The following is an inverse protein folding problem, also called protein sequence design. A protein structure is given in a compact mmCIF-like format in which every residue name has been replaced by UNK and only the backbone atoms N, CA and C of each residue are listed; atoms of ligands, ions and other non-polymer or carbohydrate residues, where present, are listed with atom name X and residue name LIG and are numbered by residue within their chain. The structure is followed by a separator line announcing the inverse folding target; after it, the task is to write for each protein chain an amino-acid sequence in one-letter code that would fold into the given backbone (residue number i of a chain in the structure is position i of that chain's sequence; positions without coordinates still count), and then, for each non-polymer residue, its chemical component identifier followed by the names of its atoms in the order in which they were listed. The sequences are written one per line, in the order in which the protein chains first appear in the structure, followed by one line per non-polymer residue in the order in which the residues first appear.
data_IF_692078134141
#
_entry.id   IF_692078134141
#
_cell.length_a   1.000
_cell.length_b   1.000
_cell.length_c   1.000
_cell.angle_alpha   90.00
_cell.angle_beta   90.00
_cell.angle_gamma   90.00
#
_symmetry.space_group_name_H-M   'P 1'
#
loop_
_entity.id
_entity.type
_entity.pdbx_description
1 polymer ?
#
# COMPACT_ATOMS: atom_id res chain seq x y z
N UNK A 1 -44.55 29.03 -42.43
CA UNK A 1 -43.17 28.03 -42.68
C UNK A 1 -42.35 28.32 -41.39
N UNK A 2 -42.45 27.14 -40.45
CA UNK A 2 -41.43 26.68 -39.28
C UNK A 2 -40.39 26.15 -39.50
N UNK A 3 -39.17 27.16 -39.11
CA UNK A 3 -37.88 26.71 -38.89
C UNK A 3 -37.63 25.21 -38.31
N UNK A 4 -37.14 23.94 -39.17
CA UNK A 4 -36.54 22.93 -38.06
C UNK A 4 -35.94 23.35 -37.25
N UNK A 5 -36.21 23.13 -35.76
CA UNK A 5 -35.02 23.18 -34.59
C UNK A 5 -33.83 22.31 -35.15
N UNK A 6 -32.61 22.74 -34.35
CA UNK A 6 -31.41 22.06 -34.43
C UNK A 6 -31.70 20.63 -34.10
N UNK A 7 -31.18 19.90 -34.06
CA UNK A 7 -30.49 18.26 -33.62
C UNK A 7 -29.87 18.58 -32.96
N UNK A 8 -29.99 18.19 -31.61
CA UNK A 8 -28.97 18.23 -30.78
C UNK A 8 -27.58 17.23 -31.01
N UNK A 9 -26.30 17.61 -30.56
CA UNK A 9 -24.84 16.87 -30.87
C UNK A 9 -25.20 15.16 -30.59
N UNK A 10 -24.89 14.40 -30.60
CA UNK A 10 -24.59 13.21 -29.80
C UNK A 10 -23.60 13.08 -28.80
N UNK A 11 -24.38 12.86 -27.78
CA UNK A 11 -23.83 12.31 -26.89
C UNK A 11 -22.36 11.84 -26.86
N UNK A 12 -21.18 11.90 -26.37
CA UNK A 12 -19.87 11.43 -26.06
C UNK A 12 -19.91 10.23 -25.65
N UNK A 13 -19.74 9.38 -26.24
CA UNK A 13 -19.32 7.88 -26.13
C UNK A 13 -18.88 7.83 -24.39
N UNK A 14 -19.00 7.26 -23.49
CA UNK A 14 -18.68 6.91 -22.55
C UNK A 14 -17.49 6.03 -22.45
N UNK A 15 -17.31 6.71 -21.31
CA UNK A 15 -14.61 6.36 -21.15
C UNK A 15 -15.14 4.43 -21.36
N UNK A 16 -15.53 3.80 -20.77
CA UNK A 16 -15.99 2.33 -20.29
C UNK A 16 -15.92 1.64 -21.82
N UNK A 17 -17.07 2.24 -22.78
CA UNK A 17 -17.15 2.19 -24.23
C UNK A 17 -15.70 1.88 -24.67
N UNK A 18 -14.81 3.38 -24.67
CA UNK A 18 -13.70 3.21 -25.10
C UNK A 18 -12.92 2.24 -25.15
N UNK A 19 -12.66 1.74 -23.66
CA UNK A 19 -11.57 1.27 -23.34
C UNK A 19 -11.91 -0.22 -23.58
N UNK A 20 -13.19 -0.53 -23.40
CA UNK A 20 -13.48 -1.88 -24.31
C UNK A 20 -13.38 -1.93 -25.22
N UNK A 21 -13.56 -0.59 -26.40
CA UNK A 21 -13.07 -1.34 -28.07
C UNK A 21 -11.57 -1.34 -28.15
N UNK A 22 -11.00 -0.45 -27.49
CA UNK A 22 -8.96 -0.62 -27.07
C UNK A 22 -8.72 -2.48 -26.66
N UNK A 23 -9.78 -3.09 -25.45
CA UNK A 23 -9.27 -4.08 -25.22
C UNK A 23 -9.78 -5.16 -26.24
N UNK A 24 -11.23 -5.18 -26.90
CA UNK A 24 -11.04 -6.13 -27.89
C UNK A 24 -10.42 -5.66 -29.22
N UNK A 25 -9.77 -4.61 -29.75
CA UNK A 25 -9.10 -4.85 -30.82
C UNK A 25 -7.55 -5.11 -29.89
N UNK A 26 -6.65 -4.74 -28.93
CA UNK A 26 -5.87 -5.86 -28.80
C UNK A 26 -6.27 -7.53 -28.38
N UNK A 27 -6.95 -7.50 -28.25
CA UNK A 27 -7.01 -9.44 -28.78
C UNK A 27 -7.46 -10.66 -29.77
N UNK A 28 -7.69 -9.10 -31.25
CA UNK A 28 -7.56 -9.27 -32.63
C UNK A 28 -6.28 -10.00 -33.22
N UNK A 29 -6.79 -11.45 -33.71
CA UNK A 29 -5.32 -11.89 -34.37
C UNK A 29 -4.81 -11.26 -35.23
N UNK A 30 -3.81 -10.80 -35.77
CA UNK A 30 -3.17 -9.95 -36.54
C UNK A 30 -3.14 -8.44 -36.32
N UNK A 31 -2.69 -8.18 -35.54
CA UNK A 31 -3.07 -6.52 -35.15
C UNK A 31 -1.42 -6.35 -34.73
N UNK A 32 -0.88 -5.76 -35.79
CA UNK A 32 0.53 -5.50 -35.46
C UNK A 32 0.39 -4.36 -33.94
N UNK A 33 0.89 -4.70 -33.26
CA UNK A 33 0.69 -4.07 -31.75
C UNK A 33 1.63 -2.60 -32.11
N UNK A 34 1.03 -1.51 -31.97
CA UNK A 34 1.58 -0.96 -31.68
C UNK A 34 3.10 -1.06 -30.16
N UNK A 35 4.53 -0.18 -30.97
CA UNK A 35 5.14 -0.72 -30.34
C UNK A 35 4.90 -0.76 -28.51
N UNK A 36 6.25 -1.57 -27.99
CA UNK A 36 5.51 -1.75 -26.37
C UNK A 36 4.90 -0.67 -25.87
N UNK A 37 3.52 -0.04 -25.86
CA UNK A 37 2.97 1.13 -25.13
C UNK A 37 2.45 0.39 -23.70
N UNK A 38 3.72 1.51 -22.97
CA UNK A 38 4.06 1.41 -21.09
C UNK A 38 2.97 1.56 -20.97
N UNK A 39 2.44 0.68 -20.17
CA UNK A 39 0.85 0.79 -19.39
C UNK A 39 1.63 1.62 -17.97
N UNK A 40 0.58 2.56 -17.50
CA UNK A 40 0.77 3.60 -15.90
C UNK A 40 -0.60 2.86 -15.77
N UNK A 41 0.41 2.69 -14.20
CA UNK A 41 -0.53 2.18 -12.91
C UNK A 41 -0.12 3.01 -11.59
N UNK A 42 -1.92 3.34 -10.99
CA UNK A 42 -1.75 3.65 -9.69
C UNK A 42 -1.94 2.93 -8.91
N UNK A 43 -1.24 2.46 -7.86
CA UNK A 43 -1.66 1.05 -6.75
C UNK A 43 -2.25 1.46 -5.62
N UNK A 44 -3.47 1.06 -5.10
CA UNK A 44 -3.68 1.05 -4.04
C UNK A 44 -3.67 -0.01 -3.27
N UNK A 45 -2.74 -0.21 -2.47
CA UNK A 45 -2.42 -1.16 -1.26
C UNK A 45 -3.13 -0.97 0.07
N UNK A 46 -3.96 -2.16 0.15
CA UNK A 46 -4.71 -2.13 1.12
C UNK A 46 -4.16 -2.66 2.72
N UNK A 47 -4.06 -2.05 3.59
CA UNK A 47 -3.64 -2.55 4.59
C UNK A 47 -4.68 -3.96 5.49
N UNK A 48 -3.89 -4.70 6.35
CA UNK A 48 -4.14 -6.27 6.51
C UNK A 48 -3.50 -6.84 7.41
N UNK A 49 -2.59 -6.35 8.61
CA UNK A 49 -1.53 -7.06 8.74
C UNK A 49 -0.67 -8.18 8.22
N UNK A 50 -0.77 -9.47 8.58
CA UNK A 50 -0.27 -10.88 7.89
C UNK A 50 -0.57 -10.70 6.50
N UNK A 51 -1.74 -10.19 6.14
CA UNK A 51 -1.94 -10.34 4.77
C UNK A 51 -1.55 -9.10 3.80
N UNK A 52 -0.70 -8.11 4.02
CA UNK A 52 0.28 -7.84 3.52
C UNK A 52 1.22 -8.48 2.64
N UNK A 53 1.73 -9.80 3.23
CA UNK A 53 2.57 -10.66 2.28
C UNK A 53 1.81 -11.24 1.01
N UNK A 54 0.65 -11.03 1.05
CA UNK A 54 -0.13 -11.52 -0.05
C UNK A 54 -0.36 -10.39 -1.29
N UNK A 55 -0.34 -9.39 -0.61
CA UNK A 55 0.24 -8.18 -1.45
C UNK A 55 1.56 -7.95 -2.24
N UNK A 56 2.31 -8.39 -1.39
CA UNK A 56 3.91 -8.57 -1.81
C UNK A 56 3.89 -9.27 -3.25
N UNK A 57 3.50 -10.39 -2.73
CA UNK A 57 3.28 -11.70 -4.04
C UNK A 57 2.30 -11.12 -5.81
N UNK A 58 1.60 -10.23 -4.99
CA UNK A 58 1.10 -9.47 -6.30
C UNK A 58 2.02 -8.46 -7.26
N UNK A 59 2.48 -7.70 -6.38
CA UNK A 59 3.62 -6.69 -6.26
C UNK A 59 4.75 -7.21 -7.07
N UNK A 60 5.25 -8.50 -6.52
CA UNK A 60 6.61 -9.27 -7.21
C UNK A 60 5.64 -9.91 -8.89
N UNK A 61 4.37 -9.72 -9.17
CA UNK A 61 4.49 -10.60 -10.13
C UNK A 61 4.41 -9.39 -11.20
N UNK A 62 4.04 -8.33 -10.72
CA UNK A 62 3.75 -7.15 -11.38
C UNK A 62 5.00 -6.64 -11.47
N UNK A 63 5.77 -6.50 -10.72
CA UNK A 63 7.07 -6.23 -10.98
C UNK A 63 8.15 -7.18 -12.20
N UNK A 64 7.56 -8.21 -12.15
CA UNK A 64 8.09 -9.05 -13.61
C UNK A 64 7.97 -8.33 -15.03
N UNK A 65 6.69 -7.75 -15.39
CA UNK A 65 6.44 -6.82 -16.46
C UNK A 65 7.52 -5.25 -16.60
N UNK A 66 7.94 -5.53 -17.57
CA UNK A 66 9.05 -4.18 -18.16
C UNK A 66 7.79 -3.21 -18.77
N UNK A 67 6.52 -3.31 -19.39
CA UNK A 67 5.58 -2.96 -20.03
C UNK A 67 4.75 -1.85 -18.87
N UNK A 68 4.66 -2.32 -17.82
CA UNK A 68 4.33 -1.64 -16.48
C UNK A 68 5.19 0.02 -15.56
N UNK A 69 4.52 0.86 -16.30
CA UNK A 69 5.11 1.82 -15.68
C UNK A 69 3.91 2.27 -14.12
N UNK A 70 4.82 2.06 -12.88
CA UNK A 70 4.28 2.71 -11.88
C UNK A 70 4.24 4.41 -11.78
N UNK A 71 3.41 4.91 -11.56
CA UNK A 71 3.25 6.35 -11.47
C UNK A 71 2.80 6.66 -9.82
N UNK A 72 1.85 6.36 -9.10
CA UNK A 72 1.40 6.69 -7.90
C UNK A 72 1.16 5.46 -7.02
N UNK A 73 1.44 5.16 -5.36
CA UNK A 73 1.35 4.50 -4.71
C UNK A 73 0.55 5.01 -2.95
N UNK A 74 -0.50 4.45 -3.17
CA UNK A 74 -1.37 4.64 -1.77
C UNK A 74 -1.55 3.41 -0.88
N UNK A 75 -0.87 3.69 0.37
CA UNK A 75 -1.16 2.66 1.16
C UNK A 75 -1.48 3.11 2.68
N UNK A 76 -2.14 1.90 3.52
CA UNK A 76 -2.70 1.83 4.87
C UNK A 76 -1.69 0.87 5.32
N UNK A 77 -1.02 0.75 6.79
CA UNK A 77 -0.46 -0.47 7.75
C UNK A 77 0.08 -0.85 7.16
N UNK A 78 -0.21 -2.57 6.89
CA UNK A 78 0.93 -3.29 5.84
C UNK A 78 0.77 -2.77 4.42
N UNK A 79 0.13 -2.05 3.78
CA UNK A 79 -0.30 -1.73 2.08
C UNK A 79 0.97 -0.36 2.13
N UNK A 80 1.13 0.48 3.30
CA UNK A 80 1.75 1.47 3.54
C UNK A 80 3.38 1.41 3.22
N UNK A 81 3.41 -0.34 4.43
CA UNK A 81 4.98 -0.60 4.64
C UNK A 81 5.12 -1.15 2.50
N UNK A 82 4.50 -1.95 2.41
CA UNK A 82 4.76 -2.39 1.24
C UNK A 82 4.72 -1.56 0.42
N UNK A 83 4.25 -0.10 0.12
CA UNK A 83 4.70 0.68 -0.58
C UNK A 83 5.83 1.55 -0.75
N UNK A 84 6.23 1.39 0.70
CA UNK A 84 7.47 2.38 0.88
C UNK A 84 8.91 1.47 0.48
N UNK A 85 8.66 -0.23 0.84
CA UNK A 85 9.44 -0.96 0.26
C UNK A 85 9.98 -0.98 -1.34
N UNK A 86 8.64 -1.23 -1.81
CA UNK A 86 8.75 -0.47 -3.50
C UNK A 86 9.55 0.26 -2.95
N UNK A 87 9.23 1.33 -3.20
CA UNK A 87 9.92 2.40 -3.28
C UNK A 87 11.27 2.55 -3.64
N UNK A 88 11.78 2.21 -1.50
CA UNK A 88 13.38 2.09 -1.58
C UNK A 88 13.82 1.19 -2.25
N UNK A 89 13.46 -0.24 -2.46
CA UNK A 89 14.00 -1.00 -3.03
C UNK A 89 13.95 -0.44 -4.95
N UNK A 90 12.89 0.02 -5.34
CA UNK A 90 13.38 1.04 -6.81
C UNK A 90 14.14 1.74 -6.70
N UNK A 91 14.43 2.59 -5.75
CA UNK A 91 15.72 3.54 -6.05
C UNK A 91 17.19 2.83 -5.60
N UNK A 92 17.17 1.94 -5.07
CA UNK A 92 18.04 1.36 -5.29
C UNK A 92 19.09 0.48 -6.26
N UNK A 93 17.88 -0.17 -7.25
CA UNK A 93 18.05 -0.97 -8.31
C UNK A 93 16.98 -1.79 -8.88
N UNK A 94 16.15 -0.37 -9.51
CA UNK A 94 14.72 -0.43 -9.91
C UNK A 94 13.85 -1.98 -9.68
N UNK A 95 13.53 -2.34 -10.45
CA UNK A 95 12.68 -3.53 -10.01
C UNK A 95 13.67 -4.48 -9.52
N UNK A 96 13.91 -4.87 -10.15
CA UNK A 96 14.74 -6.02 -9.22
C UNK A 96 15.21 -5.65 -7.41
N UNK A 97 15.22 -4.09 -7.70
CA UNK A 97 15.68 -3.93 -6.08
C UNK A 97 14.17 -3.66 -5.48
N UNK A 98 12.86 -3.59 -5.98
CA UNK A 98 11.99 -3.04 -4.68
C UNK A 98 11.32 -4.93 -4.61
N UNK A 99 11.87 -5.46 -5.91
CA UNK A 99 11.51 -7.08 -5.30
C UNK A 99 12.28 -7.77 -4.26
N UNK A 100 13.81 -7.46 -4.25
CA UNK A 100 14.62 -7.89 -3.20
C UNK A 100 13.99 -7.43 -1.83
N UNK A 101 13.87 -5.89 -1.97
CA UNK A 101 13.65 -5.29 -0.63
C UNK A 101 12.19 -5.82 0.09
N UNK A 102 11.03 -5.97 -0.67
CA UNK A 102 9.66 -6.80 -0.41
C UNK A 102 9.98 -7.84 -0.37
N UNK A 103 10.88 -9.16 -0.40
CA UNK A 103 11.32 -10.27 -0.39
C UNK A 103 11.79 -10.72 1.05
N UNK A 104 12.66 -9.57 1.20
CA UNK A 104 13.64 -9.35 2.66
C UNK A 104 12.70 -9.39 3.52
N UNK A 105 11.87 -8.34 3.53
CA UNK A 105 11.15 -7.39 4.85
C UNK A 105 9.98 -8.73 5.00
N UNK A 106 9.08 -9.53 4.49
CA UNK A 106 8.24 -10.75 4.61
C UNK A 106 9.44 -11.73 5.29
N UNK A 107 10.36 -12.02 4.53
CA UNK A 107 11.00 -13.46 4.81
C UNK A 107 11.78 -13.07 6.40
N UNK A 108 12.31 -11.48 6.43
CA UNK A 108 12.15 -11.70 7.71
C UNK A 108 11.37 -11.72 9.00
N UNK A 109 10.09 -10.78 9.10
CA UNK A 109 9.17 -11.05 9.44
C UNK A 109 8.90 -12.09 9.74
N UNK A 110 8.53 -13.37 8.95
CA UNK A 110 7.70 -14.33 8.71
C UNK A 110 8.93 -15.05 10.05
N UNK A 111 10.10 -14.83 9.99
CA UNK A 111 10.97 -15.70 11.17
C UNK A 111 10.60 -15.32 12.65
N UNK A 112 10.32 -14.27 12.75
CA UNK A 112 10.14 -13.68 14.48
C UNK A 112 8.51 -14.38 14.56
N UNK A 113 7.81 -14.65 13.62
CA UNK A 113 6.68 -15.85 14.26
C UNK A 113 6.84 -16.52 15.12
N UNK A 114 6.28 -16.77 16.59
CA UNK A 114 6.77 -18.24 16.82
C UNK A 114 5.44 -18.98 16.06
N UNK A 115 6.30 -20.20 15.43
CA UNK A 115 5.65 -21.27 15.06
C UNK A 115 4.11 -22.08 15.87
N UNK A 116 4.36 -21.98 17.19
CA UNK A 116 4.07 -22.66 17.98
C UNK A 116 2.20 -22.36 18.53
N UNK A 117 2.32 -20.74 18.40
CA UNK A 117 1.34 -19.76 18.87
C UNK A 117 0.52 -19.89 17.20
N UNK A 118 0.96 -20.32 15.81
CA UNK A 118 0.04 -20.41 14.55
C UNK A 118 -0.43 -21.78 14.13
N UNK A 119 -1.58 -22.22 13.89
CA UNK A 119 -1.64 -23.26 12.95
C UNK A 119 -2.12 -23.26 11.75
N UNK A 120 -1.34 -23.91 10.42
CA UNK A 120 -1.63 -23.39 9.26
C UNK A 120 -2.67 -25.02 8.86
N UNK A 121 -3.69 -25.04 8.25
CA UNK A 121 -4.57 -26.16 7.93
C UNK A 121 -4.75 -26.06 6.38
N UNK A 122 -3.80 -26.25 5.59
CA UNK A 122 -4.36 -25.85 3.93
C UNK A 122 -3.95 -24.60 3.98
N UNK A 123 -4.82 -23.90 3.30
CA UNK A 123 -4.74 -22.25 2.74
C UNK A 123 -4.69 -21.25 4.10
N UNK A 124 -5.35 -22.16 5.01
CA UNK A 124 -5.80 -21.30 6.03
C UNK A 124 -4.63 -21.22 7.49
N UNK A 125 -4.44 -19.69 7.75
CA UNK A 125 -3.56 -19.65 8.85
C UNK A 125 -4.80 -19.19 10.20
N UNK A 126 -4.40 -19.90 11.28
CA UNK A 126 -5.49 -19.39 12.10
C UNK A 126 -4.33 -19.55 13.91
N UNK A 127 -4.97 -18.85 14.13
CA UNK A 127 -4.23 -18.85 15.86
C UNK A 127 -4.44 -20.54 16.81
N UNK A 128 -3.45 -21.15 16.95
CA UNK A 128 -3.57 -22.36 18.00
C UNK A 128 -4.20 -21.85 19.46
N UNK A 129 -5.43 -22.99 20.03
CA UNK A 129 -5.70 -22.60 20.99
C UNK A 129 -4.58 -21.58 22.25
N UNK A 130 -4.01 -22.32 22.11
CA UNK A 130 -2.75 -21.64 23.38
C UNK A 130 -2.71 -19.79 22.50
N UNK A 131 -2.58 -19.53 21.59
CA UNK A 131 -2.34 -18.19 21.05
C UNK A 131 -3.54 -17.39 20.88
N UNK A 132 -4.62 -18.35 21.29
CA UNK A 132 -6.29 -17.78 21.60
C UNK A 132 -6.37 -17.54 22.76
N UNK A 133 -5.86 -18.01 23.50
CA UNK A 133 -6.06 -17.89 25.06
C UNK A 133 -5.06 -16.82 25.25
N UNK A 134 -3.78 -16.49 24.85
CA UNK A 134 -2.33 -15.46 25.26
C UNK A 134 -3.25 -14.17 24.81
N UNK A 135 -3.69 -14.29 23.40
CA UNK A 135 -4.49 -12.95 23.12
C UNK A 135 -5.60 -12.39 24.01
N UNK A 136 -6.46 -13.01 24.09
CA UNK A 136 -7.75 -13.22 25.10
C UNK A 136 -7.45 -12.41 26.68
N UNK A 137 -5.85 -13.18 26.88
CA UNK A 137 -5.87 -12.62 28.66
C UNK A 137 -4.71 -10.77 27.50
N UNK A 138 -4.12 -10.90 27.07
CA UNK A 138 -3.37 -9.63 26.59
C UNK A 138 -4.55 -8.37 26.33
N UNK A 139 -5.96 -8.70 25.69
CA UNK A 139 -6.53 -7.97 25.48
C UNK A 139 -7.27 -6.98 26.70
N UNK A 140 -6.91 -7.71 27.91
CA UNK A 140 -7.50 -7.51 29.15
C UNK A 140 -6.17 -6.06 29.58
N UNK A 141 -5.18 -5.61 28.66
CA UNK A 141 -3.84 -4.96 29.32
C UNK A 141 -3.80 -3.64 28.03
N UNK A 142 -3.64 -2.83 28.93
CA UNK A 142 -3.04 -1.54 27.25
C UNK A 142 -1.58 -2.15 27.00
N UNK A 143 -1.81 -1.38 26.18
CA UNK A 143 -0.25 -1.58 25.44
C UNK A 143 1.09 -0.53 26.25
N UNK A 144 0.72 -0.16 27.37
CA UNK A 144 1.70 0.70 28.07
C UNK A 144 1.83 -0.35 29.31
N UNK A 145 1.29 -1.25 30.00
CA UNK A 145 1.16 -2.55 30.91
C UNK A 145 1.73 -3.64 29.82
N UNK A 146 1.60 -4.03 28.21
CA UNK A 146 2.44 -5.20 27.77
C UNK A 146 3.59 -5.00 27.42
N UNK A 147 3.84 -3.91 27.50
CA UNK A 147 5.35 -3.24 26.74
C UNK A 147 5.62 -2.13 27.51
N UNK A 148 5.82 -1.85 28.35
CA UNK A 148 6.36 -0.68 29.20
C UNK A 148 7.79 -0.29 28.82
N UNK A 149 8.31 -0.54 27.68
CA UNK A 149 9.67 0.02 27.47
C UNK A 149 9.37 0.39 25.98
N UNK A 150 8.45 0.27 25.24
CA UNK A 150 8.04 0.54 23.79
C UNK A 150 8.71 -0.04 22.75
N UNK A 151 9.22 -1.52 22.98
CA UNK A 151 10.02 -2.20 22.34
C UNK A 151 9.31 -2.64 20.86
N UNK A 152 9.48 -1.92 20.21
CA UNK A 152 9.34 -2.22 18.62
C UNK A 152 10.25 -3.18 17.55
N UNK A 153 9.56 -4.67 17.55
CA UNK A 153 10.37 -4.83 16.40
C UNK A 153 10.31 -4.61 15.11
N UNK A 154 8.95 -4.18 14.78
CA UNK A 154 9.20 -3.61 13.29
C UNK A 154 9.80 -1.96 13.09
N UNK A 155 9.80 -1.29 14.09
CA UNK A 155 10.88 -0.19 13.95
C UNK A 155 12.04 -0.38 13.26
N UNK A 156 12.79 -1.26 14.67
CA UNK A 156 13.77 -1.57 14.19
C UNK A 156 14.14 -2.57 12.73
N UNK A 157 13.13 -3.00 12.49
CA UNK A 157 13.42 -3.91 11.07
C UNK A 157 13.19 -2.87 10.32
N UNK A 158 12.24 -1.52 10.00
CA UNK A 158 12.18 -0.85 9.56
C UNK A 158 13.40 0.13 8.81
N UNK A 159 14.14 0.57 10.19
CA UNK A 159 15.06 1.21 10.01
C UNK A 159 16.32 1.00 9.31
N UNK A 160 16.40 -1.10 9.54
CA UNK A 160 17.53 -1.31 9.13
C UNK A 160 17.21 -1.40 7.28
N UNK A 161 16.20 -1.71 7.11
CA UNK A 161 15.93 -1.95 5.71
C UNK A 161 15.96 -1.13 4.92
N UNK A 162 14.99 0.31 5.38
CA UNK A 162 14.90 1.30 4.52
C UNK A 162 15.96 2.57 4.72
N UNK A 163 16.24 3.21 3.47
CA UNK A 163 17.23 4.22 3.79
C UNK A 163 16.20 5.58 3.36
N UNK A 164 15.82 5.85 4.49
CA UNK A 164 14.81 7.50 3.93
C UNK A 164 15.34 8.23 4.17
N UNK A 165 16.51 8.40 4.07
CA UNK A 165 17.14 10.01 3.82
C UNK A 165 16.97 10.21 1.93
N UNK A 166 17.56 8.61 1.36
CA UNK A 166 17.44 8.54 0.04
C UNK A 166 16.10 8.37 -0.45
N UNK A 167 15.25 7.70 0.10
CA UNK A 167 13.82 7.44 0.05
C UNK A 167 13.58 8.43 -0.53
N UNK A 168 13.33 10.04 0.59
CA UNK A 168 12.86 10.96 0.41
C UNK A 168 13.23 12.06 -0.82
N UNK A 169 14.60 11.61 -1.16
CA UNK A 169 15.39 12.90 -2.29
C UNK A 169 15.27 12.34 -3.67
N UNK A 170 15.24 10.84 -3.58
CA UNK A 170 15.16 9.98 -5.31
C UNK A 170 14.24 9.35 -5.64
N UNK A 171 12.92 9.29 -4.50
CA UNK A 171 12.17 8.76 -4.64
C UNK A 171 10.83 9.15 -6.67
N UNK A 172 10.86 7.66 -7.44
CA UNK A 172 10.18 8.42 -8.14
C UNK A 172 8.83 8.59 -8.70
N UNK A 173 8.24 7.85 -7.45
CA UNK A 173 6.50 7.80 -7.34
C UNK A 173 6.04 8.56 -6.36
N UNK A 174 4.82 8.99 -6.38
CA UNK A 174 4.17 9.84 -5.97
C UNK A 174 3.45 8.79 -4.61
N UNK A 175 3.91 9.02 -3.65
CA UNK A 175 3.40 8.50 -2.38
C UNK A 175 2.61 8.58 -1.32
N UNK A 176 1.43 8.23 -1.44
CA UNK A 176 0.33 8.52 -0.37
C UNK A 176 0.14 8.03 1.15
N UNK A 177 0.46 7.86 2.22
CA UNK A 177 0.56 6.72 3.00
C UNK A 177 -0.37 7.88 4.23
N UNK A 178 -1.39 6.45 4.17
CA UNK A 178 -2.46 7.18 5.53
C UNK A 178 -2.13 6.54 7.00
N UNK A 179 -2.13 8.18 7.97
CA UNK A 179 -2.66 7.18 9.20
C UNK A 179 -3.98 8.16 9.64
N UNK A 180 -4.32 8.19 10.87
CA UNK A 180 -5.45 8.59 11.11
C UNK A 180 -4.91 9.46 12.50
N UNK A 181 -5.38 10.68 12.03
CA UNK A 181 -5.30 11.51 13.42
C UNK A 181 -6.00 11.46 14.42
N UNK A 182 -5.42 11.17 15.86
CA UNK A 182 -6.41 10.48 16.95
C UNK A 182 -8.16 11.42 17.42
N UNK A 183 -7.03 12.69 17.11
CA UNK A 183 -7.93 14.00 17.91
C UNK A 183 -9.33 14.13 16.93
N UNK A 184 -8.97 14.27 15.57
CA UNK A 184 -10.06 14.54 15.00
C UNK A 184 -11.07 13.14 13.83
N UNK A 185 -10.09 12.02 14.46
CA UNK A 185 -10.37 11.20 13.24
C UNK A 185 -10.61 11.15 11.58
N UNK A 186 -9.60 11.96 11.27
CA UNK A 186 -9.66 12.47 9.95
C UNK A 186 -8.33 11.97 9.56
N UNK A 187 -8.37 11.44 8.32
CA UNK A 187 -7.42 11.37 7.68
C UNK A 187 -5.98 12.09 7.09
N UNK A 188 -4.73 11.66 8.10
CA UNK A 188 -3.96 12.44 7.10
C UNK A 188 -2.79 11.88 6.16
N UNK A 189 -2.74 12.64 5.24
CA UNK A 189 -1.70 11.61 3.92
C UNK A 189 -0.22 12.22 4.37
N UNK A 190 0.47 11.51 3.91
CA UNK A 190 1.99 11.49 4.39
C UNK A 190 2.45 11.19 3.08
N UNK A 191 3.32 12.44 1.99
CA UNK A 191 4.10 12.69 0.73
C UNK A 191 5.52 11.91 0.69
N UNK A 192 5.84 11.27 -0.38
CA UNK A 192 7.18 10.75 -0.80
C UNK A 192 8.52 11.95 0.52
N UNK A 193 8.06 13.11 0.07
CA UNK A 193 8.94 13.55 1.34
C UNK A 193 8.87 13.97 2.78
N UNK A 194 8.05 13.60 3.30
CA UNK A 194 7.75 13.23 4.70
C UNK A 194 8.05 12.12 5.27
N UNK A 195 8.40 11.08 4.44
CA UNK A 195 7.88 9.38 4.66
C UNK A 195 9.39 9.02 5.61
N UNK A 196 9.08 8.39 6.84
CA UNK A 196 10.02 8.25 7.82
C UNK A 196 9.61 7.01 8.63
N UNK A 197 10.21 6.46 9.63
CA UNK A 197 9.86 4.73 10.20
C UNK A 197 8.85 5.28 10.95
N UNK A 198 8.80 6.52 12.05
CA UNK A 198 7.50 7.34 12.37
C UNK A 198 6.37 7.19 11.44
N UNK A 199 6.43 7.74 10.42
CA UNK A 199 5.01 7.28 9.59
C UNK A 199 4.65 5.87 9.31
N UNK A 200 5.20 5.48 9.19
CA UNK A 200 5.16 3.66 8.70
C UNK A 200 4.25 3.34 9.90
N UNK A 201 5.18 3.24 10.98
CA UNK A 201 4.39 2.65 12.65
C UNK A 201 3.12 3.64 13.02
N UNK A 202 2.99 5.21 12.96
CA UNK A 202 1.87 5.88 12.72
C UNK A 202 0.72 4.85 11.49
N UNK A 203 1.08 4.70 10.44
CA UNK A 203 0.28 3.89 9.38
C UNK A 203 -0.47 2.78 9.73
N UNK A 204 0.20 1.90 10.82
CA UNK A 204 0.07 0.72 11.22
C UNK A 204 0.02 0.34 12.77
N UNK A 205 -0.49 1.68 13.49
CA UNK A 205 -0.62 1.38 14.58
C UNK A 205 -1.73 1.35 15.18
N UNK A 206 -1.70 -0.15 15.72
CA UNK A 206 -3.45 -0.37 15.97
C UNK A 206 -3.83 0.03 17.92
N UNK A 207 -4.60 1.04 18.11
CA UNK A 207 -4.40 1.51 19.35
C UNK A 207 -4.48 -0.47 20.68
N UNK A 208 -4.98 -1.04 20.66
CA UNK A 208 -5.27 -1.94 21.40
C UNK A 208 -3.72 -2.68 21.08
N UNK A 209 -2.81 -2.77 20.49
CA UNK A 209 -1.51 -3.59 20.33
C UNK A 209 -0.44 -2.47 20.53
N UNK A 210 -0.51 -1.47 19.95
CA UNK A 210 0.77 -0.43 20.41
C UNK A 210 0.32 0.61 20.74
N UNK A 211 1.58 1.49 21.25
CA UNK A 211 1.99 2.79 21.96
C UNK A 211 1.35 3.46 20.80
N UNK A 212 0.20 4.55 21.03
CA UNK A 212 0.34 5.96 19.81
C UNK A 212 1.22 6.64 19.75
N UNK A 213 1.54 6.57 18.14
CA UNK A 213 2.48 7.51 17.97
C UNK A 213 1.93 8.54 17.16
N UNK A 214 3.24 9.78 17.79
CA UNK A 214 3.28 11.14 17.65
C UNK A 214 4.72 11.36 16.56
N UNK A 215 3.68 12.15 15.76
CA UNK A 215 4.37 12.58 14.42
C UNK A 215 4.06 14.25 14.62
N UNK A 216 5.20 15.69 15.05
CA UNK A 216 4.84 16.95 15.20
C UNK A 216 4.14 17.53 16.25
N UNK A 217 3.87 16.40 17.33
CA UNK A 217 3.23 16.38 18.88
C UNK A 217 1.50 15.76 18.46
N UNK A 218 1.48 15.95 17.64
CA UNK A 218 -0.22 14.88 17.15
C UNK A 218 -0.08 13.77 16.91
N UNK A 219 -0.84 12.84 18.11
CA UNK A 219 -1.30 11.80 17.93
C UNK A 219 -1.90 11.01 16.53
N UNK A 220 -1.52 9.67 15.88
CA UNK A 220 -1.96 8.84 15.23
C UNK A 220 -2.03 7.71 15.38
N UNK A 221 -3.04 6.77 14.35
CA UNK A 221 -3.48 5.67 14.73
C UNK A 221 -3.33 4.88 13.34
N UNK A 222 -3.61 3.60 13.21
CA UNK A 222 -3.60 2.95 11.67
C UNK A 222 -4.60 3.99 10.55
N UNK A 223 -3.59 4.04 9.59
CA UNK A 223 -4.83 4.33 8.03
C UNK A 223 -5.88 3.82 7.98
N UNK A 224 -5.87 2.31 8.38
CA UNK A 224 -7.42 1.99 7.90
C UNK A 224 -8.93 2.23 8.57
N UNK A 225 -8.48 3.19 9.96
CA UNK A 225 -9.48 3.77 10.43
C UNK A 225 -10.03 4.78 9.86
N UNK A 226 -9.60 5.65 8.92
CA UNK A 226 -9.82 6.37 8.07
C UNK A 226 -10.48 5.83 6.68
N UNK A 227 -9.15 5.38 5.53
CA UNK A 227 -8.85 5.21 4.53
C UNK A 227 -8.04 3.78 4.27
N UNK A 228 -8.52 2.99 3.76
CA UNK A 228 -8.01 1.68 3.58
C UNK A 228 -7.60 1.02 2.45
N UNK A 229 -7.10 1.38 1.32
CA UNK A 229 -6.06 2.98 1.52
C UNK A 229 -6.76 4.27 0.35
N UNK A 230 -6.45 5.15 0.66
CA UNK A 230 -6.93 6.37 -0.03
C UNK A 230 -6.73 5.94 -1.54
N UNK A 231 -7.86 6.43 -2.08
CA UNK A 231 -7.54 6.41 -3.81
C UNK A 231 -7.59 7.27 -4.39
N UNK A 232 -8.20 8.50 -3.89
CA UNK A 232 -8.78 10.17 -4.61
C UNK A 232 -7.51 10.41 -4.56
N UNK A 233 -6.06 10.88 -3.80
CA UNK A 233 -5.07 11.15 -4.49
C UNK A 233 -4.28 10.20 -5.44
N UNK A 234 -4.74 9.08 -5.91
CA UNK A 234 -4.31 8.59 -6.96
C UNK A 234 -5.05 9.23 -8.24
N UNK A 235 -5.83 9.25 -8.36
CA UNK A 235 -7.12 10.13 -9.13
C UNK A 235 -6.95 11.45 -9.88
N UNK A 236 -6.53 12.76 -8.41
CA UNK A 236 -6.53 13.13 -8.61
C UNK A 236 -4.95 13.77 -9.11
N UNK A 237 -4.11 13.34 -8.03
CA UNK A 237 -2.58 14.27 -8.56
C UNK A 237 -1.87 13.27 -9.09
N UNK A 238 -1.97 12.42 -9.57
CA UNK A 238 -1.56 11.29 -10.32
C UNK A 238 -2.16 11.92 -11.77
N UNK A 239 -1.25 11.66 -12.95
CA UNK A 239 -1.45 12.21 -14.48
C UNK A 239 -2.58 11.14 -14.60
N UNK A 240 -3.48 11.47 -15.12
CA UNK A 240 -4.47 10.47 -15.96
C UNK A 240 -4.03 9.55 -16.92
N UNK A 241 -3.44 8.05 -16.41
CA UNK A 241 -3.38 7.36 -17.65
C UNK A 241 -3.84 7.75 -18.63
N UNK A 242 -3.02 7.67 -20.20
CA UNK A 242 -3.67 8.70 -21.43
C UNK A 242 -4.94 8.12 -21.63
N UNK A 243 -5.92 8.72 -21.52
CA UNK A 243 -7.36 8.81 -22.24
C UNK A 243 -7.39 8.30 -23.76
#
# INVERSE_FOLDING_TARGET
MADPTPTPPPEPEPAWRRALARWQDWLRPGHASPGPQKLRLNLALQGGGAHGAYTWGVLDALLEHEALELEGLSGSSAGAVNAVLLADGWVRAGRAGARAALAQFWGELGQHLPASLVRSKGETVRLAPAGRLLAHWAAQFTPAQLNPFDLNPLRDLLERQIDFERLRRDCPFKLFIGATQVNTGRLRLFREHEISAEVLLASACLPKIHHTVHIDGEPYWDGGYSANPAIAPLVYDCATADA
#
